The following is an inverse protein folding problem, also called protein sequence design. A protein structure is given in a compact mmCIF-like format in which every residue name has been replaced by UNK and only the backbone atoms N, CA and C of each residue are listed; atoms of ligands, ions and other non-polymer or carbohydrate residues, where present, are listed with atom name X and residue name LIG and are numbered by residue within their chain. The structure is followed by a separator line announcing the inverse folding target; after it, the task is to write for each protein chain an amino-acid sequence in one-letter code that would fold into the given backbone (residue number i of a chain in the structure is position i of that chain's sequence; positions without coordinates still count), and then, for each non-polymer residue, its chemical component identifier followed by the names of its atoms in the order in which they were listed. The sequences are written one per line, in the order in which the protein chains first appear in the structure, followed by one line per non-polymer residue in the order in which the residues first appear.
data_IF_951853121169
#
_entry.id   IF_951853121169
#
_cell.length_a   1.000
_cell.length_b   1.000
_cell.length_c   1.000
_cell.angle_alpha   90.00
_cell.angle_beta   90.00
_cell.angle_gamma   90.00
#
_symmetry.space_group_name_H-M   'P 1'
#
loop_
_entity.id
_entity.type
_entity.pdbx_description
1 polymer ?
#
# COMPACT_ATOMS: atom_id res chain seq x y z
N UNK A 1 22.70 -6.94 5.22
CA UNK A 1 21.54 -7.28 4.84
C UNK A 1 20.67 -5.85 5.41
N UNK A 2 19.92 -5.38 4.78
CA UNK A 2 19.36 -4.12 5.87
C UNK A 2 18.24 -4.58 6.10
N UNK A 3 18.44 -4.66 7.09
CA UNK A 3 16.99 -5.49 7.71
C UNK A 3 15.51 -4.29 7.74
N UNK A 4 15.61 -3.54 7.56
CA UNK A 4 14.35 -2.79 7.01
C UNK A 4 13.23 -3.13 5.96
N UNK A 5 13.85 -3.94 5.33
CA UNK A 5 12.66 -4.06 4.48
C UNK A 5 12.99 -5.63 3.87
N UNK A 6 12.25 -6.78 4.22
CA UNK A 6 11.64 -8.41 3.76
C UNK A 6 11.00 -8.66 2.74
N UNK A 7 11.39 -9.64 1.82
CA UNK A 7 10.84 -9.52 0.31
C UNK A 7 10.60 -11.05 0.87
N UNK A 8 9.28 -11.08 0.45
CA UNK A 8 8.60 -12.66 -0.12
C UNK A 8 8.43 -13.14 -1.58
N UNK A 9 8.86 -14.23 -1.66
CA UNK A 9 8.38 -14.89 -2.93
C UNK A 9 6.95 -15.01 -3.06
N UNK A 10 6.08 -14.26 -4.57
CA UNK A 10 5.11 -14.50 -4.75
C UNK A 10 4.59 -16.27 -5.68
N UNK A 11 3.22 -16.72 -5.17
CA UNK A 11 3.84 -17.71 -5.46
C UNK A 11 2.51 -17.60 -6.87
N UNK A 12 3.00 -18.91 -7.75
CA UNK A 12 2.60 -18.84 -9.21
C UNK A 12 1.13 -18.84 -8.93
N UNK A 13 0.91 -18.51 -10.08
CA UNK A 13 -0.95 -18.16 -10.32
C UNK A 13 -1.57 -18.64 -12.02
N UNK A 14 -2.72 -18.89 -12.03
CA UNK A 14 -2.98 -19.31 -13.38
C UNK A 14 -4.05 -18.71 -13.55
N UNK A 15 -4.92 -17.78 -12.62
CA UNK A 15 -6.37 -16.99 -13.06
C UNK A 15 -6.26 -15.79 -12.01
N UNK A 16 -6.76 -14.82 -11.81
CA UNK A 16 -6.66 -13.45 -11.19
C UNK A 16 -7.50 -13.64 -9.86
N UNK A 17 -8.19 -14.58 -9.59
CA UNK A 17 -9.35 -15.04 -8.63
C UNK A 17 -8.09 -15.45 -7.69
N UNK A 18 -7.65 -16.64 -8.07
CA UNK A 18 -6.19 -17.39 -7.11
C UNK A 18 -5.14 -16.33 -6.65
N UNK A 19 -4.45 -15.26 -7.85
CA UNK A 19 -4.06 -14.67 -7.79
C UNK A 19 -4.29 -13.47 -6.50
N UNK A 20 -5.50 -12.79 -6.38
CA UNK A 20 -6.30 -12.07 -5.59
C UNK A 20 -6.55 -12.63 -4.26
N UNK A 21 -6.82 -14.27 -4.10
CA UNK A 21 -6.65 -14.95 -2.87
C UNK A 21 -5.09 -15.01 -2.11
N UNK A 22 -4.24 -15.14 -2.77
CA UNK A 22 -2.96 -15.58 -2.75
C UNK A 22 -1.96 -13.94 -2.03
N UNK A 23 -2.21 -13.17 -3.19
CA UNK A 23 -2.18 -11.65 -1.82
C UNK A 23 -2.77 -11.40 -0.66
N UNK A 24 -4.43 -11.96 -0.38
CA UNK A 24 -4.83 -11.56 0.69
C UNK A 24 -4.58 -12.58 1.42
N UNK A 25 -4.18 -13.82 1.04
CA UNK A 25 -3.44 -15.32 2.30
C UNK A 25 -2.36 -14.25 2.91
N UNK A 26 -1.25 -13.73 1.93
CA UNK A 26 0.22 -13.36 2.38
C UNK A 26 -0.02 -11.66 3.69
N UNK A 27 -1.19 -10.85 3.26
CA UNK A 27 -1.34 -10.01 3.94
C UNK A 27 -2.21 -10.38 5.23
N UNK A 28 -2.90 -11.23 5.37
CA UNK A 28 -3.47 -11.56 6.67
C UNK A 28 -2.89 -12.22 7.00
N UNK A 29 -1.74 -13.13 6.96
CA UNK A 29 -0.51 -13.59 7.48
C UNK A 29 0.23 -12.78 8.02
N UNK A 30 0.66 -11.30 7.44
CA UNK A 30 1.68 -10.70 7.80
C UNK A 30 0.49 -9.73 9.25
N UNK A 31 -0.43 -9.02 8.73
CA UNK A 31 -1.46 -8.81 10.19
C UNK A 31 -1.80 -10.01 11.29
N UNK A 32 -2.14 -11.03 11.22
CA UNK A 32 -1.64 -11.79 12.14
C UNK A 32 -0.63 -11.69 12.98
N UNK A 33 0.47 -11.71 12.68
CA UNK A 33 1.82 -11.91 13.47
C UNK A 33 1.91 -10.43 14.06
N UNK A 34 0.79 -9.61 13.94
CA UNK A 34 0.91 -8.28 14.62
C UNK A 34 -0.26 -7.92 15.72
N UNK A 35 0.13 -7.12 17.23
CA UNK A 35 -0.81 -6.79 18.46
C UNK A 35 -1.86 -5.92 18.10
N UNK A 36 -3.12 -6.25 17.67
CA UNK A 36 -3.97 -5.10 17.38
C UNK A 36 -3.89 -4.20 15.94
N UNK A 37 -3.86 -4.80 15.11
CA UNK A 37 -3.92 -4.69 13.84
C UNK A 37 -4.76 -3.20 13.92
N UNK A 38 -4.18 -2.11 13.39
CA UNK A 38 -5.09 -0.77 12.36
C UNK A 38 -4.40 -1.24 11.14
N UNK A 39 -5.65 -0.98 10.50
CA UNK A 39 -5.00 -1.45 9.23
C UNK A 39 -6.09 -0.22 7.82
N UNK A 40 -5.40 0.33 7.12
CA UNK A 40 -5.35 1.69 6.13
C UNK A 40 -5.18 1.16 4.44
N UNK A 41 -6.46 1.41 3.52
CA UNK A 41 -6.55 1.14 3.06
C UNK A 41 -6.68 2.05 1.80
N UNK A 42 -5.92 2.41 0.38
CA UNK A 42 -6.00 3.74 -0.45
C UNK A 42 -7.61 3.57 -0.97
N UNK A 43 -8.24 4.07 -0.83
CA UNK A 43 -9.50 4.81 -1.87
C UNK A 43 -9.36 4.41 -3.00
N UNK A 44 -10.82 4.18 -3.86
CA UNK A 44 -10.10 4.33 -5.35
C UNK A 44 -9.68 5.48 -6.32
N UNK A 45 -9.16 5.39 -6.84
CA UNK A 45 -8.53 6.49 -8.01
C UNK A 45 -10.09 6.65 -9.19
N UNK A 46 -11.26 7.24 -8.76
CA UNK A 46 -12.19 7.22 -9.80
C UNK A 46 -11.70 8.10 -10.98
N UNK A 47 -10.38 8.67 -11.28
CA UNK A 47 -10.54 9.40 -12.55
C UNK A 47 -9.49 8.45 -13.35
N UNK A 48 -9.02 7.06 -13.11
CA UNK A 48 -8.43 5.95 -13.48
C UNK A 48 -9.30 5.56 -14.72
N UNK A 49 -8.64 5.21 -15.65
CA UNK A 49 -9.50 4.23 -16.68
C UNK A 49 -8.44 3.15 -17.14
N UNK A 50 -9.55 1.87 -17.79
CA UNK A 50 -9.07 0.62 -18.39
C UNK A 50 -9.04 -0.58 -17.85
N UNK A 51 -8.48 -1.54 -18.03
CA UNK A 51 -8.51 -2.76 -17.76
C UNK A 51 -8.43 -3.06 -16.31
N UNK A 52 -6.75 -1.97 -15.89
CA UNK A 52 -6.31 -2.44 -14.88
C UNK A 52 -6.77 -1.75 -13.42
N UNK A 53 -7.83 -0.94 -13.89
CA UNK A 53 -8.56 -0.65 -12.81
C UNK A 53 -9.39 -1.93 -12.22
N UNK A 54 -10.44 -2.47 -12.72
CA UNK A 54 -10.98 -3.99 -12.84
C UNK A 54 -10.27 -4.58 -11.82
N UNK A 55 -8.81 -4.98 -12.42
CA UNK A 55 -8.63 -6.30 -11.71
C UNK A 55 -7.68 -5.57 -10.53
N UNK A 56 -7.63 -4.81 -9.92
CA UNK A 56 -7.35 -3.34 -8.74
C UNK A 56 -8.33 -3.36 -7.57
N UNK A 57 -9.74 -3.23 -8.35
CA UNK A 57 -11.45 -3.13 -7.73
C UNK A 57 -11.22 -4.50 -7.17
N UNK A 58 -11.61 -5.45 -8.04
CA UNK A 58 -11.65 -7.01 -7.27
C UNK A 58 -10.64 -7.65 -6.52
N UNK A 59 -9.31 -7.16 -6.50
CA UNK A 59 -8.30 -7.98 -5.57
C UNK A 59 -8.26 -6.52 -4.26
N UNK A 60 -8.95 -5.56 -4.56
CA UNK A 60 -8.99 -4.81 -3.52
C UNK A 60 -10.70 -5.02 -3.06
N UNK A 61 -11.10 -5.61 -3.42
CA UNK A 61 -12.88 -6.30 -2.64
C UNK A 61 -12.60 -7.52 -2.51
N UNK A 62 -11.78 -8.61 -2.93
CA UNK A 62 -11.61 -9.82 -2.12
C UNK A 62 -10.97 -9.56 -0.58
N UNK A 63 -9.40 -8.24 -0.61
CA UNK A 63 -8.70 -8.03 0.59
C UNK A 63 -10.06 -7.46 1.89
N UNK A 64 -10.82 -6.84 1.14
CA UNK A 64 -11.75 -5.65 2.16
C UNK A 64 -12.81 -7.12 2.68
N UNK A 65 -13.70 -8.07 1.61
CA UNK A 65 -14.25 -9.20 2.30
C UNK A 65 -13.61 -9.84 3.19
N UNK A 66 -12.39 -10.53 2.75
CA UNK A 66 -11.61 -10.93 3.42
C UNK A 66 -11.52 -10.69 5.05
N UNK A 67 -10.81 -9.46 5.30
CA UNK A 67 -10.57 -8.62 6.65
C UNK A 67 -12.08 -8.74 7.05
N UNK A 68 -12.92 -8.75 6.49
CA UNK A 68 -14.35 -9.00 6.94
C UNK A 68 -14.51 -9.81 7.69
N UNK A 69 -14.25 -11.21 7.17
CA UNK A 69 -14.70 -12.36 7.59
C UNK A 69 -13.70 -12.76 8.96
N UNK A 70 -12.47 -12.30 8.94
CA UNK A 70 -11.42 -12.25 9.45
C UNK A 70 -12.10 -11.57 10.76
N UNK A 71 -12.78 -10.27 10.92
CA UNK A 71 -13.66 -9.38 11.83
C UNK A 71 -12.02 -8.72 11.75
N UNK A 72 -11.22 -7.72 11.22
CA UNK A 72 -10.17 -7.25 11.24
C UNK A 72 -10.73 -5.73 10.31
N UNK A 73 -10.90 -5.20 11.29
CA UNK A 73 -11.27 -3.47 11.17
C UNK A 73 -10.56 -2.73 9.89
N UNK A 74 -10.99 -2.00 8.94
CA UNK A 74 -10.03 -1.33 8.20
C UNK A 74 -10.58 0.22 8.08
N UNK A 75 -9.71 1.28 7.64
CA UNK A 75 -10.39 2.43 7.40
C UNK A 75 -9.90 2.57 5.86
N UNK A 76 -10.39 3.63 4.92
CA UNK A 76 -10.30 4.13 3.57
C UNK A 76 -9.71 5.45 3.68
N UNK A 77 -8.22 5.72 3.51
CA UNK A 77 -7.85 7.17 3.18
C UNK A 77 -7.84 7.74 1.96
N UNK A 78 -8.84 9.00 1.63
CA UNK A 78 -8.41 9.26 0.52
C UNK A 78 -7.00 9.67 -0.26
N UNK A 79 -6.72 9.62 -1.63
CA UNK A 79 -5.41 9.32 -2.15
C UNK A 79 -4.86 11.27 -2.01
N UNK A 80 -5.95 11.98 -2.39
CA UNK A 80 -5.23 12.94 -2.53
C UNK A 80 -4.73 13.61 -0.75
N UNK A 81 -5.20 13.08 0.18
CA UNK A 81 -4.82 13.46 1.89
C UNK A 81 -3.71 12.62 1.90
N UNK A 82 -3.22 11.25 1.67
CA UNK A 82 -1.98 10.40 1.03
C UNK A 82 -1.35 11.33 0.94
N UNK A 83 -1.08 11.93 -0.47
CA UNK A 83 -0.49 13.36 -0.87
C UNK A 83 -0.13 14.24 -0.55
N UNK A 84 -1.03 15.16 0.35
CA UNK A 84 -0.93 16.12 1.12
C UNK A 84 -0.13 15.96 2.56
N UNK A 85 -0.65 14.59 3.10
CA UNK A 85 0.05 14.45 4.42
C UNK A 85 1.88 13.50 4.12
N UNK A 86 1.92 13.48 2.71
CA UNK A 86 3.63 13.05 2.89
C UNK A 86 3.88 14.64 2.10
N UNK A 87 3.47 14.94 1.10
CA UNK A 87 4.33 16.60 0.32
C UNK A 87 3.83 17.80 0.54
N UNK A 88 2.75 17.76 1.90
CA UNK A 88 2.25 19.34 1.78
C UNK A 88 1.10 19.34 0.70
N UNK A 89 1.22 18.28 -0.41
CA UNK A 89 0.47 18.61 -1.62
C UNK A 89 -0.29 17.89 -1.73
N UNK A 90 -2.13 17.95 -2.35
CA UNK A 90 -2.67 16.76 -2.33
C UNK A 90 -2.62 16.41 -3.60
N UNK A 91 -1.56 16.64 -5.11
CA UNK A 91 -1.66 16.52 -5.98
C UNK A 91 -0.11 16.22 -6.53
N UNK A 92 0.70 16.02 -5.30
CA UNK A 92 1.79 15.11 -6.01
C UNK A 92 2.17 13.84 -6.68
N UNK A 93 3.52 14.17 -7.41
CA UNK A 93 3.32 12.63 -8.14
C UNK A 93 4.59 11.82 -7.18
N UNK A 94 4.74 11.26 -8.22
CA UNK A 94 5.23 9.42 -7.35
C UNK A 94 6.89 10.05 -7.23
N UNK A 95 7.52 11.14 -7.62
CA UNK A 95 9.18 11.68 -7.58
C UNK A 95 9.20 12.13 -6.41
N UNK A 96 7.72 13.30 -5.98
CA UNK A 96 7.89 14.01 -4.92
C UNK A 96 7.52 13.28 -3.30
N UNK A 97 6.85 12.20 -3.89
CA UNK A 97 6.53 11.04 -3.06
C UNK A 97 7.52 10.55 -2.36
N UNK A 98 8.35 10.24 -3.27
CA UNK A 98 9.74 9.75 -2.91
C UNK A 98 10.83 10.19 -2.45
N UNK A 99 11.11 11.37 -2.76
CA UNK A 99 11.82 12.09 -1.94
C UNK A 99 11.68 12.01 -0.49
N UNK A 100 10.27 13.11 -0.47
CA UNK A 100 9.57 12.62 1.05
C UNK A 100 10.25 11.59 2.26
N UNK A 101 9.55 10.30 1.46
CA UNK A 101 9.79 8.76 1.92
C UNK A 101 11.45 8.71 2.14
N UNK A 102 12.48 9.47 1.15
CA UNK A 102 13.78 8.85 1.67
C UNK A 102 14.32 10.26 2.47
N UNK A 103 13.38 11.72 2.58
CA UNK A 103 14.28 12.69 3.77
C UNK A 103 13.49 12.11 4.86
N UNK A 104 12.50 11.28 5.27
CA UNK A 104 11.41 10.83 6.41
C UNK A 104 12.83 10.09 6.92
N UNK A 105 12.28 8.98 6.05
CA UNK A 105 13.18 7.42 6.29
C UNK A 105 14.39 7.25 6.44
N UNK A 106 15.08 7.70 5.67
CA UNK A 106 16.71 7.46 5.16
C UNK A 106 17.05 6.39 4.30
N UNK A 107 15.99 5.66 3.62
CA UNK A 107 15.87 4.84 3.17
C UNK A 107 15.66 5.16 1.48
N UNK A 108 16.90 4.15 1.01
CA UNK A 108 17.25 4.25 -0.06
C UNK A 108 16.36 3.70 -1.20
N UNK A 109 15.76 3.16 -1.62
CA UNK A 109 15.01 2.54 -2.11
C UNK A 109 15.49 2.16 -3.75
N UNK A 110 15.63 3.11 -4.53
CA UNK A 110 16.42 2.91 -5.42
C UNK A 110 17.60 1.70 -5.93
N UNK A 111 18.21 2.50 -5.00
CA UNK A 111 19.69 1.65 -4.50
C UNK A 111 19.33 0.03 -3.87
N UNK A 112 18.27 -0.37 -3.29
CA UNK A 112 18.02 -1.06 -2.91
C UNK A 112 17.76 -2.20 -3.97
N UNK A 113 16.66 -1.90 -4.86
CA UNK A 113 16.15 -2.18 -5.84
C UNK A 113 16.86 -2.60 -7.23
N UNK A 114 17.87 -1.34 -7.35
CA UNK A 114 19.03 -1.47 -8.46
C UNK A 114 18.24 -0.92 -9.64
N UNK A 115 17.61 0.59 -9.27
CA UNK A 115 16.69 1.46 -10.50
C UNK A 115 16.89 2.36 -10.16
N UNK A 116 16.94 3.26 -11.29
CA UNK A 116 16.98 4.86 -11.47
C UNK A 116 15.38 5.49 -11.35
N UNK A 117 14.25 4.97 -11.75
CA UNK A 117 13.06 4.86 -11.70
C UNK A 117 12.43 5.35 -10.58
N UNK A 118 11.69 6.22 -10.27
CA UNK A 118 10.35 6.10 -9.42
C UNK A 118 9.13 5.28 -10.11
N UNK A 119 8.94 4.07 -10.36
CA UNK A 119 8.01 3.11 -10.51
C UNK A 119 7.55 1.99 -9.71
N UNK A 120 6.96 1.24 -10.05
CA UNK A 120 6.69 -0.22 -9.16
C UNK A 120 7.75 -0.95 -9.00
N UNK A 121 8.36 -1.56 -8.27
CA UNK A 121 7.61 -1.57 -7.09
C UNK A 121 7.76 -0.34 -6.05
N UNK A 122 9.06 0.15 -6.20
CA UNK A 122 9.47 1.55 -5.67
C UNK A 122 7.85 2.36 -5.20
N UNK A 123 6.84 3.15 -6.19
CA UNK A 123 6.29 3.52 -5.87
C UNK A 123 4.62 3.38 -4.59
N UNK A 124 4.88 1.80 -4.52
CA UNK A 124 3.64 1.32 -4.24
C UNK A 124 4.19 0.71 -2.46
N UNK A 125 5.41 0.51 -2.02
CA UNK A 125 6.06 1.15 -1.32
C UNK A 125 5.91 2.32 -0.55
N UNK A 126 6.18 3.40 -1.18
CA UNK A 126 6.06 4.45 -1.02
C UNK A 126 4.76 4.78 -0.67
N UNK A 127 3.69 4.42 -1.56
CA UNK A 127 2.08 4.86 -0.99
C UNK A 127 1.88 3.96 0.54
N UNK A 128 2.46 2.92 0.21
CA UNK A 128 1.82 2.10 1.50
C UNK A 128 2.32 2.83 3.01
N UNK A 129 3.49 3.18 2.86
CA UNK A 129 4.08 3.95 3.93
C UNK A 129 3.14 4.86 4.45
N UNK A 130 3.05 5.55 3.55
CA UNK A 130 2.32 6.89 3.53
C UNK A 130 0.46 6.93 3.78
N UNK A 131 0.37 5.92 3.39
CA UNK A 131 -1.17 5.25 3.78
C UNK A 131 -1.40 4.69 5.05
N UNK A 132 -0.22 4.38 5.47
CA UNK A 132 -0.39 3.71 6.98
C UNK A 132 -0.02 4.93 7.89
N UNK A 133 0.93 5.99 7.67
CA UNK A 133 0.99 7.00 8.47
C UNK A 133 0.03 8.43 8.81
N UNK A 134 -0.42 8.42 7.40
CA UNK A 134 -1.62 9.15 7.84
C UNK A 134 -2.75 8.90 8.12
N UNK A 135 -3.07 7.17 7.79
CA UNK A 135 -4.44 6.79 8.63
C UNK A 135 -4.79 6.70 10.17
N UNK A 136 -3.39 6.39 10.51
CA UNK A 136 -2.86 6.09 12.08
C UNK A 136 -3.12 7.63 12.76
N UNK A 137 -2.58 9.24 11.96
CA UNK A 137 -2.40 10.38 11.89
C UNK A 137 -3.92 10.89 12.55
N UNK A 138 -5.25 10.57 11.42
CA UNK A 138 -6.09 10.72 11.28
C UNK A 138 -7.18 10.00 12.48
N UNK A 139 -6.72 8.99 12.98
CA UNK A 139 -7.72 7.90 13.79
C UNK A 139 -7.17 8.98 14.98
N UNK A 140 -6.02 9.21 15.52
CA UNK A 140 -5.78 9.43 16.80
C UNK A 140 -6.71 11.04 17.19
N UNK A 141 -7.11 11.73 15.85
CA UNK A 141 -7.60 12.95 16.52
C UNK A 141 -9.22 13.01 16.46
N UNK A 142 -9.62 11.29 16.31
CA UNK A 142 -10.68 11.19 16.93
C UNK A 142 -10.99 10.38 18.39
#
# INVERSE_FOLDING_TARGET
MNEAIVGYEHKEWTDPIQRFRQISDFTLDIIKDTNNPKVYIEGYSFGSKGQGLFQIAENCGILKYRLQEEKIPYETVVPSVVKKGATGKGNADKDKMYEAFVNETKIDLKKIFDTEKVGNPISDIVDSYYIMKVGNAISIQH
#
